data_IF_285618604675
#
_entry.id   IF_285618604675
#
_cell.length_a   1.000
_cell.length_b   1.000
_cell.length_c   1.000
_cell.angle_alpha   90.00
_cell.angle_beta   90.00
_cell.angle_gamma   90.00
#
_symmetry.space_group_name_H-M   'P 1'
#
loop_
_entity.id
_entity.type
_entity.pdbx_description
1 polymer ?
#
# COMPACT_ATOMS: atom_id res chain seq x y z
N UNK A 1 62.26 47.12 38.58
CA UNK A 1 61.80 46.65 37.43
C UNK A 1 60.71 45.54 38.06
N UNK A 2 59.79 45.02 37.75
CA UNK A 2 58.82 44.04 37.35
C UNK A 2 57.17 44.65 37.48
N UNK A 3 56.54 44.20 36.27
CA UNK A 3 55.09 44.66 35.98
C UNK A 3 55.01 42.95 35.62
N UNK A 4 54.04 42.42 35.64
CA UNK A 4 53.87 41.02 36.31
C UNK A 4 52.88 40.61 34.66
N UNK A 5 52.85 39.68 34.05
CA UNK A 5 51.95 39.09 33.36
C UNK A 5 50.49 39.06 33.76
N UNK A 6 49.39 40.07 33.15
CA UNK A 6 47.81 39.79 33.55
C UNK A 6 47.57 39.61 32.37
N UNK A 7 47.40 39.22 31.54
CA UNK A 7 46.26 39.45 29.88
C UNK A 7 46.21 38.09 29.21
N UNK A 8 46.18 36.96 29.66
CA UNK A 8 45.82 35.67 28.97
C UNK A 8 44.95 35.02 29.36
N UNK A 9 43.56 34.99 30.01
CA UNK A 9 43.11 34.01 30.48
C UNK A 9 41.80 34.14 31.00
N UNK A 10 41.13 35.28 29.76
CA UNK A 10 39.80 36.04 29.98
C UNK A 10 39.09 35.80 28.13
N UNK A 11 39.77 35.31 27.23
CA UNK A 11 39.51 34.96 25.81
C UNK A 11 39.15 33.67 25.25
N UNK A 12 39.38 32.29 26.06
CA UNK A 12 39.37 30.99 25.96
C UNK A 12 37.52 30.88 26.77
N UNK A 13 37.02 31.69 27.52
CA UNK A 13 35.85 31.35 27.96
C UNK A 13 34.69 31.78 27.03
N UNK A 14 34.62 31.92 25.75
CA UNK A 14 33.35 32.46 24.52
C UNK A 14 33.52 32.02 24.22
N UNK A 15 34.03 30.61 23.88
CA UNK A 15 34.13 30.11 22.85
C UNK A 15 33.87 28.92 22.63
N UNK A 16 32.95 28.58 23.91
CA UNK A 16 32.47 27.10 24.18
C UNK A 16 30.60 27.22 24.38
N UNK A 17 30.14 28.62 24.06
CA UNK A 17 28.85 28.88 24.18
C UNK A 17 27.85 28.89 23.01
N UNK A 18 28.25 28.72 22.25
CA UNK A 18 27.29 29.04 20.94
C UNK A 18 27.21 27.71 19.84
N UNK A 19 27.34 26.59 20.24
CA UNK A 19 27.12 25.28 19.07
C UNK A 19 25.91 24.45 20.37
N UNK A 20 25.02 25.02 20.92
CA UNK A 20 24.05 24.79 21.05
C UNK A 20 22.74 25.47 20.74
N UNK A 21 22.09 25.33 19.38
CA UNK A 21 21.21 25.70 18.56
C UNK A 21 20.87 25.61 17.60
N UNK A 22 20.62 24.04 17.16
CA UNK A 22 19.93 23.41 15.59
C UNK A 22 20.30 21.95 15.81
N UNK A 23 20.15 21.43 16.93
CA UNK A 23 19.50 19.97 16.76
C UNK A 23 18.28 20.03 16.83
N UNK A 24 17.75 19.69 15.17
CA UNK A 24 16.37 19.66 15.11
C UNK A 24 16.05 18.70 15.88
N UNK A 25 15.31 19.06 17.18
CA UNK A 25 15.00 17.74 17.84
C UNK A 25 14.02 17.09 16.65
N UNK A 26 13.97 15.21 16.74
CA UNK A 26 13.50 14.62 15.93
C UNK A 26 12.37 14.54 15.99
N UNK A 27 11.36 14.96 16.04
CA UNK A 27 10.08 14.69 16.42
C UNK A 27 8.99 13.22 15.12
N UNK A 28 8.23 12.51 16.17
CA UNK A 28 7.75 11.16 15.33
C UNK A 28 7.09 12.25 14.00
N UNK A 29 5.93 12.86 14.43
CA UNK A 29 5.14 13.59 13.54
C UNK A 29 6.24 15.20 13.37
N UNK A 30 6.03 15.48 12.26
CA UNK A 30 6.75 16.92 11.52
C UNK A 30 5.52 17.92 12.42
N UNK A 31 4.31 17.97 12.78
CA UNK A 31 3.45 18.97 13.01
C UNK A 31 3.06 18.11 14.54
N UNK A 32 3.45 19.24 15.39
CA UNK A 32 3.18 19.00 16.65
C UNK A 32 1.43 18.97 17.15
N UNK A 33 0.73 19.07 16.30
CA UNK A 33 -0.99 19.27 16.47
C UNK A 33 -1.91 17.66 16.02
N UNK A 34 -1.15 17.04 15.54
CA UNK A 34 -1.46 15.71 14.90
C UNK A 34 -2.27 14.98 15.88
N UNK A 35 -3.49 14.47 15.58
CA UNK A 35 -4.30 13.52 16.60
C UNK A 35 -3.79 12.15 16.45
N UNK A 36 -3.12 11.40 17.04
CA UNK A 36 -2.74 9.78 16.34
C UNK A 36 -4.01 9.01 16.24
N UNK A 37 -4.50 8.78 15.24
CA UNK A 37 -5.52 7.94 15.12
C UNK A 37 -5.17 6.31 15.85
N UNK A 38 -5.92 5.68 17.06
CA UNK A 38 -5.04 4.88 17.92
C UNK A 38 -5.59 3.45 17.02
N UNK A 39 -5.46 3.49 16.02
CA UNK A 39 -4.71 2.05 15.50
C UNK A 39 -3.78 1.10 15.67
N UNK A 40 -3.85 0.22 16.62
CA UNK A 40 -2.94 -1.25 16.55
C UNK A 40 -2.77 -1.68 15.56
N UNK A 41 -3.40 -1.53 14.44
CA UNK A 41 -2.69 -2.39 13.51
C UNK A 41 -1.55 -2.15 12.39
N UNK A 42 -0.79 -0.78 12.75
CA UNK A 42 -0.02 -0.28 11.62
C UNK A 42 1.15 -0.97 12.34
N UNK A 43 2.22 -1.29 12.01
CA UNK A 43 3.28 -1.76 12.16
C UNK A 43 4.46 -1.60 11.56
N UNK A 44 5.60 -0.84 11.50
CA UNK A 44 6.66 -0.16 11.52
C UNK A 44 7.70 -1.74 11.58
N UNK A 45 8.60 -1.72 10.57
CA UNK A 45 9.60 -2.49 10.58
C UNK A 45 10.80 -2.34 10.73
N UNK A 46 11.80 -2.50 12.00
CA UNK A 46 13.13 -1.98 12.25
C UNK A 46 14.05 -2.73 11.56
N UNK A 47 15.28 -2.17 11.15
CA UNK A 47 16.58 -2.97 10.68
C UNK A 47 16.79 -4.26 11.01
N UNK A 48 16.40 -4.70 12.49
CA UNK A 48 16.52 -6.00 12.65
C UNK A 48 15.21 -7.08 12.56
N UNK A 49 14.33 -6.54 11.68
CA UNK A 49 12.84 -6.81 11.13
C UNK A 49 11.92 -7.42 11.95
N UNK A 50 12.29 -6.54 13.20
CA UNK A 50 11.10 -6.34 14.08
C UNK A 50 10.00 -5.51 13.96
N UNK A 51 8.63 -5.34 14.25
CA UNK A 51 7.41 -4.47 14.12
C UNK A 51 7.25 -3.98 15.09
N UNK A 52 7.16 -2.55 14.77
CA UNK A 52 6.83 -1.73 16.69
C UNK A 52 5.76 -0.72 15.85
N UNK A 53 4.35 -0.61 16.24
CA UNK A 53 3.17 0.25 16.84
C UNK A 53 3.49 1.83 16.81
N UNK A 54 2.71 2.52 15.92
CA UNK A 54 2.96 4.22 15.89
C UNK A 54 3.31 4.61 17.53
N UNK A 55 2.69 4.61 18.16
CA UNK A 55 3.13 4.74 20.00
C UNK A 55 4.62 4.62 20.24
N UNK A 56 5.08 2.99 19.96
CA UNK A 56 6.32 2.74 20.39
C UNK A 56 7.21 3.52 19.59
N UNK A 57 6.96 3.70 18.27
CA UNK A 57 8.25 4.59 17.28
C UNK A 57 8.23 5.59 17.47
N UNK A 58 6.92 7.01 18.42
CA UNK A 58 7.23 7.61 18.98
C UNK A 58 8.20 7.99 19.67
N UNK A 59 8.07 6.86 20.70
CA UNK A 59 8.34 6.90 22.22
C UNK A 59 10.52 6.53 21.78
N UNK A 60 10.47 5.70 21.04
CA UNK A 60 11.61 5.61 20.19
C UNK A 60 12.64 7.00 20.02
N UNK A 61 11.99 7.52 19.25
CA UNK A 61 12.34 8.80 18.66
C UNK A 61 12.33 9.83 19.93
N UNK A 62 10.99 9.89 20.91
CA UNK A 62 11.60 10.53 21.72
C UNK A 62 12.67 9.73 22.63
N UNK A 63 13.47 9.04 22.79
CA UNK A 63 14.36 8.42 23.75
C UNK A 63 15.05 8.76 23.14
N UNK A 64 15.57 9.01 21.74
CA UNK A 64 16.65 9.42 20.82
C UNK A 64 17.55 8.26 20.34
N UNK A 65 16.50 6.74 19.99
CA UNK A 65 16.88 5.94 19.80
C UNK A 65 17.03 5.96 18.13
N UNK A 66 16.34 6.73 17.42
CA UNK A 66 16.37 6.51 15.99
C UNK A 66 16.68 8.26 15.70
N UNK A 67 18.27 7.93 14.91
CA UNK A 67 18.85 9.63 14.92
C UNK A 67 18.46 9.75 13.04
N UNK A 68 17.33 8.97 12.28
CA UNK A 68 17.77 9.72 10.94
C UNK A 68 15.79 9.46 10.94
N UNK A 69 15.11 10.92 10.83
CA UNK A 69 13.98 11.48 10.72
C UNK A 69 13.27 11.63 9.43
N UNK A 70 14.70 11.75 8.80
CA UNK A 70 14.05 11.61 7.15
C UNK A 70 12.98 10.34 6.91
N UNK A 71 13.77 9.49 7.24
CA UNK A 71 13.05 7.94 7.03
C UNK A 71 11.61 7.87 8.08
N UNK A 72 11.72 8.20 9.36
CA UNK A 72 10.64 8.41 10.00
C UNK A 72 9.61 8.98 9.67
N UNK A 73 10.18 10.35 9.18
CA UNK A 73 8.71 11.28 8.82
C UNK A 73 8.19 10.83 7.49
N UNK A 74 8.90 9.76 6.33
CA UNK A 74 7.97 9.59 5.35
C UNK A 74 7.26 8.36 5.81
N UNK A 75 7.81 7.55 6.88
CA UNK A 75 7.53 6.15 6.95
C UNK A 75 6.22 6.96 8.31
N UNK A 76 6.30 7.34 8.82
CA UNK A 76 5.20 8.54 10.07
C UNK A 76 4.19 8.78 9.19
N UNK A 77 4.05 9.63 8.09
CA UNK A 77 3.28 10.06 7.29
C UNK A 77 2.44 9.08 6.60
N UNK A 78 3.27 8.11 6.07
CA UNK A 78 2.22 6.37 5.29
C UNK A 78 1.43 6.05 6.12
N UNK A 79 1.44 5.80 7.53
CA UNK A 79 1.77 4.68 7.97
C UNK A 79 0.86 5.17 9.46
N UNK A 80 1.33 6.20 10.03
CA UNK A 80 0.95 6.94 11.00
C UNK A 80 -0.47 7.77 10.81
N UNK A 81 -0.40 8.10 9.74
CA UNK A 81 -1.26 9.37 9.36
C UNK A 81 -0.97 10.54 9.94
N UNK A 82 0.70 10.76 10.16
CA UNK A 82 1.07 12.20 10.87
C UNK A 82 0.99 13.12 9.80
N UNK A 83 -0.64 13.15 9.36
CA UNK A 83 -0.33 14.55 8.21
C UNK A 83 -0.74 15.84 8.40
N UNK A 84 -0.17 17.09 7.95
CA UNK A 84 -0.37 18.53 8.27
C UNK A 84 -1.46 18.96 8.56
N UNK A 85 -2.22 19.34 9.66
CA UNK A 85 -3.78 19.70 9.58
C UNK A 85 -4.04 20.94 8.38
N UNK A 86 -2.94 21.60 7.93
CA UNK A 86 -2.93 22.29 6.66
C UNK A 86 -2.62 21.61 5.39
N UNK A 87 -2.58 20.24 5.14
CA UNK A 87 -3.18 19.47 3.93
C UNK A 87 -4.34 19.64 3.91
N UNK A 88 -5.13 19.85 2.60
CA UNK A 88 -5.92 20.41 2.29
C UNK A 88 -6.65 18.82 2.56
N UNK A 89 -7.83 18.22 2.83
CA UNK A 89 -8.30 17.12 2.90
C UNK A 89 -8.23 16.56 1.48
N UNK A 90 -7.19 15.63 1.18
CA UNK A 90 -6.83 15.29 -0.02
C UNK A 90 -8.17 15.40 -0.83
N UNK A 91 -9.25 15.94 -1.71
CA UNK A 91 -9.94 15.62 -2.82
C UNK A 91 -9.73 14.43 -3.15
N UNK A 92 -8.86 14.02 -3.60
CA UNK A 92 -7.96 12.78 -4.50
C UNK A 92 -7.93 11.62 -3.66
N UNK A 93 -8.65 11.35 -2.67
CA UNK A 93 -8.46 9.98 -1.98
C UNK A 93 -9.16 9.31 -2.83
N UNK A 94 -8.75 7.71 -2.97
CA UNK A 94 -9.14 7.10 -3.81
C UNK A 94 -10.37 6.25 -2.79
N UNK A 95 -11.48 6.37 -3.06
CA UNK A 95 -12.51 5.36 -2.32
C UNK A 95 -12.82 4.36 -3.41
N UNK A 96 -13.02 3.33 -2.95
CA UNK A 96 -13.66 1.85 -3.90
C UNK A 96 -14.99 2.12 -4.21
N UNK A 97 -15.88 2.59 -3.37
CA UNK A 97 -17.11 2.94 -4.03
C UNK A 97 -17.44 4.16 -4.36
N UNK A 98 -16.18 4.97 -4.78
CA UNK A 98 -16.60 6.71 -5.42
C UNK A 98 -16.63 7.35 -4.31
N UNK A 99 -17.00 8.97 -4.39
CA UNK A 99 -16.95 10.25 -3.14
C UNK A 99 -18.35 10.15 -2.29
N UNK A 100 -19.08 9.17 -2.69
CA UNK A 100 -20.42 9.35 -1.99
C UNK A 100 -21.00 8.10 -1.47
N UNK A 101 -20.42 6.80 -1.44
CA UNK A 101 -21.12 5.68 -0.78
C UNK A 101 -19.83 4.78 -0.04
N UNK A 102 -20.22 4.77 1.41
CA UNK A 102 -19.39 3.81 2.62
C UNK A 102 -19.61 2.02 1.62
N UNK A 103 -18.17 1.63 1.81
CA UNK A 103 -18.42 0.11 1.39
C UNK A 103 -19.63 -0.57 1.99
N UNK A 104 -20.31 -1.39 1.40
CA UNK A 104 -21.17 -1.77 1.59
C UNK A 104 -20.83 -3.38 2.21
N UNK A 105 -19.45 -3.68 2.21
CA UNK A 105 -19.41 -5.27 2.92
C UNK A 105 -18.42 -4.86 3.02
N UNK A 106 -17.24 -3.88 4.50
CA UNK A 106 -16.29 -3.70 4.84
C UNK A 106 -15.84 -4.87 5.07
N UNK A 107 -16.31 -5.97 6.19
CA UNK A 107 -15.69 -6.91 6.61
C UNK A 107 -15.25 -8.59 5.73
N UNK A 108 -16.27 -8.12 4.22
CA UNK A 108 -15.78 -9.21 3.47
C UNK A 108 -14.32 -9.47 2.29
N UNK A 109 -13.96 -10.44 2.83
CA UNK A 109 -12.85 -11.08 2.32
C UNK A 109 -12.37 -11.31 0.89
N UNK A 110 -11.67 -10.36 -0.02
CA UNK A 110 -11.34 -9.97 -1.21
C UNK A 110 -9.95 -10.26 -1.54
N UNK A 111 -9.59 -11.19 -2.47
CA UNK A 111 -8.27 -11.38 -2.52
C UNK A 111 -6.95 -11.04 -1.47
N UNK A 112 -7.19 -12.06 -0.42
CA UNK A 112 -6.53 -12.40 0.68
C UNK A 112 -6.87 -11.22 1.71
N UNK A 113 -7.49 -10.22 1.54
CA UNK A 113 -7.94 -9.04 2.71
C UNK A 113 -9.30 -8.72 2.41
N UNK A 114 -9.43 -8.12 4.16
CA UNK A 114 -10.91 -7.33 3.57
C UNK A 114 -10.91 -6.44 2.83
N UNK A 115 -12.36 -5.45 2.38
CA UNK A 115 -12.52 -4.75 1.89
C UNK A 115 -12.20 -3.21 2.33
N UNK A 116 -11.94 -3.53 3.57
CA UNK A 116 -11.86 -1.82 4.47
C UNK A 116 -10.01 -1.59 4.20
N UNK A 117 -9.37 -3.17 4.36
CA UNK A 117 -7.75 -2.95 4.27
C UNK A 117 -7.82 -2.78 2.50
N UNK A 118 -8.33 -3.27 1.62
CA UNK A 118 -8.48 -2.75 0.01
C UNK A 118 -8.57 -1.37 0.27
N UNK A 119 -9.61 -0.67 1.04
CA UNK A 119 -9.97 0.72 0.71
C UNK A 119 -8.68 1.52 1.04
N UNK A 120 -7.49 0.93 2.36
CA UNK A 120 -6.74 1.71 2.93
C UNK A 120 -5.50 1.36 1.97
N UNK A 121 -5.46 0.50 1.29
CA UNK A 121 -4.26 -0.31 -0.08
C UNK A 121 -4.89 1.98 -1.01
N UNK A 122 -6.22 1.30 -1.61
CA UNK A 122 -6.75 2.43 -2.67
C UNK A 122 -6.18 3.82 -2.33
N UNK A 123 -6.55 4.14 -1.03
CA UNK A 123 -6.42 5.33 -0.75
C UNK A 123 -4.57 5.38 -0.38
N UNK A 124 -4.07 4.94 -0.22
CA UNK A 124 -2.58 5.20 -0.53
C UNK A 124 -1.83 5.19 -2.09
N UNK A 125 -2.48 4.36 -2.73
CA UNK A 125 -2.00 4.16 -3.95
C UNK A 125 -2.59 5.21 -5.17
N UNK A 126 -3.30 6.22 -4.68
CA UNK A 126 -4.55 6.96 -5.66
C UNK A 126 -3.44 7.21 -6.85
N UNK A 127 -2.86 7.54 -6.96
CA UNK A 127 -2.62 8.68 -7.88
C UNK A 127 -2.59 8.45 -9.49
N UNK A 128 -2.42 6.60 -9.75
CA UNK A 128 -2.62 6.23 -10.74
C UNK A 128 -3.77 4.88 -11.05
N UNK A 129 -3.89 4.25 -9.61
CA UNK A 129 -5.05 2.73 -9.87
C UNK A 129 -5.79 3.05 -9.28
N UNK A 130 -6.69 4.02 -9.26
CA UNK A 130 -7.66 4.53 -8.55
C UNK A 130 -9.07 4.03 -9.21
N UNK A 131 -9.05 4.33 -10.27
CA UNK A 131 -10.34 3.57 -11.24
C UNK A 131 -9.81 1.81 -11.26
N UNK A 132 -8.09 1.73 -11.54
CA UNK A 132 -8.40 0.04 -10.99
C UNK A 132 -8.97 0.00 -9.87
N UNK A 133 -8.78 -0.03 -9.06
CA UNK A 133 -9.36 -0.38 -7.33
C UNK A 133 -10.68 -0.44 -7.58
N UNK A 134 -11.44 1.08 -8.15
CA UNK A 134 -12.85 0.98 -8.22
C UNK A 134 -13.18 0.03 -8.99
N UNK A 135 -13.08 -0.56 -10.07
CA UNK A 135 -13.25 -1.48 -11.04
C UNK A 135 -13.18 -2.80 -10.36
N UNK A 136 -11.97 -3.13 -9.57
CA UNK A 136 -11.81 -4.34 -9.52
C UNK A 136 -12.75 -4.75 -7.85
N UNK A 137 -11.52 -3.93 -6.54
CA UNK A 137 -12.16 -4.23 -5.59
C UNK A 137 -13.24 -3.50 -4.69
N UNK A 138 -13.47 -2.31 -5.50
CA UNK A 138 -14.93 -2.03 -5.27
C UNK A 138 -16.40 -3.13 -5.69
N UNK A 139 -16.01 -3.61 -6.87
CA UNK A 139 -17.55 -4.13 -7.63
C UNK A 139 -17.64 -5.50 -6.65
N UNK A 140 -16.35 -6.15 -5.96
CA UNK A 140 -16.17 -7.29 -5.98
C UNK A 140 -16.44 -7.33 -3.81
N UNK A 141 -16.60 -5.63 -3.59
CA UNK A 141 -16.69 -5.02 -2.21
C UNK A 141 -18.35 -4.65 -2.12
N UNK A 142 -19.04 -4.84 -2.87
CA UNK A 142 -20.13 -4.77 -3.54
C UNK A 142 -21.06 -3.20 -4.13
N UNK A 143 -19.72 -2.18 -4.69
CA UNK A 143 -20.32 -0.99 -5.03
C UNK A 143 -21.19 -0.93 -6.03
N UNK A 144 -21.57 -0.02 -5.93
CA UNK A 144 -23.12 -0.11 -7.06
C UNK A 144 -22.16 0.27 -8.79
N UNK A 145 -21.53 -1.14 -9.38
CA UNK A 145 -21.57 -0.82 -10.95
C UNK A 145 -22.62 -1.13 -11.82
N UNK A 146 -23.60 -0.67 -11.30
CA UNK A 146 -24.77 -0.63 -12.89
C UNK A 146 -24.92 0.12 -13.28
N UNK A 147 -23.91 1.82 -13.07
CA UNK A 147 -23.54 2.35 -13.52
C UNK A 147 -22.91 2.26 -15.15
N UNK A 148 -23.77 2.94 -16.19
CA UNK A 148 -23.66 2.48 -17.73
C UNK A 148 -21.86 2.94 -18.10
N UNK A 149 -21.22 2.16 -18.57
CA UNK A 149 -20.02 2.24 -19.15
C UNK A 149 -18.97 1.91 -17.58
N UNK A 150 -19.36 1.46 -16.42
CA UNK A 150 -18.60 0.94 -15.48
C UNK A 150 -17.38 0.36 -15.54
N UNK A 151 -17.56 -0.47 -15.99
CA UNK A 151 -15.88 -1.39 -16.40
C UNK A 151 -15.46 -0.87 -17.96
N UNK A 152 -16.13 0.47 -18.76
CA UNK A 152 -15.20 0.38 -20.14
C UNK A 152 -13.90 0.35 -19.82
N UNK A 153 -13.05 0.12 -20.97
CA UNK A 153 -11.69 0.48 -20.66
C UNK A 153 -11.13 -0.97 -19.48
N UNK A 154 -11.69 -1.59 -18.90
CA UNK A 154 -11.25 -2.50 -17.71
C UNK A 154 -11.50 -4.10 -17.95
N UNK A 155 -10.31 -4.81 -18.25
CA UNK A 155 -10.19 -6.13 -18.48
C UNK A 155 -10.70 -6.86 -17.48
N UNK A 156 -11.49 -7.95 -17.46
CA UNK A 156 -12.67 -8.68 -16.21
C UNK A 156 -11.42 -9.94 -17.00
N UNK A 157 -11.31 -10.85 -16.12
CA UNK A 157 -10.51 -12.19 -16.39
C UNK A 157 -11.96 -13.17 -16.84
N UNK A 158 -13.24 -12.75 -16.31
CA UNK A 158 -14.65 -13.27 -17.00
C UNK A 158 -14.94 -12.65 -17.81
N UNK A 159 -14.57 -12.07 -19.11
CA UNK A 159 -15.54 -11.60 -19.99
C UNK A 159 -16.05 -9.94 -19.49
N UNK A 160 -17.54 -9.75 -19.40
CA UNK A 160 -18.02 -9.03 -18.89
C UNK A 160 -18.55 -8.95 -17.39
N UNK A 161 -18.43 -9.97 -16.68
CA UNK A 161 -19.08 -10.78 -15.79
C UNK A 161 -17.78 -10.49 -14.54
N UNK A 162 -18.41 -10.74 -12.85
CA UNK A 162 -17.66 -10.53 -11.82
C UNK A 162 -17.49 -11.75 -11.62
N UNK A 163 -15.43 -11.88 -11.22
CA UNK A 163 -15.72 -13.63 -11.18
C UNK A 163 -16.38 -13.93 -9.55
N UNK A 164 -16.84 -14.88 -9.68
CA UNK A 164 -17.57 -15.65 -8.99
C UNK A 164 -16.80 -15.89 -7.62
N UNK A 165 -15.71 -16.28 -7.81
CA UNK A 165 -14.33 -16.59 -6.56
C UNK A 165 -13.35 -15.75 -6.60
N UNK A 166 -13.50 -14.82 -6.17
CA UNK A 166 -12.41 -13.85 -6.47
C UNK A 166 -10.94 -13.86 -5.16
N UNK A 167 -11.24 -15.32 -4.59
CA UNK A 167 -10.37 -15.32 -3.50
C UNK A 167 -10.03 -16.84 -4.47
N UNK A 168 -10.17 -17.44 -5.12
CA UNK A 168 -9.74 -18.69 -5.63
C UNK A 168 -7.93 -18.21 -6.15
N UNK A 169 -7.17 -19.00 -5.82
CA UNK A 169 -5.33 -18.78 -5.79
C UNK A 169 -5.15 -19.45 -7.27
N UNK A 170 -4.20 -18.89 -7.71
CA UNK A 170 -3.49 -19.45 -8.89
C UNK A 170 -2.23 -19.94 -8.83
N UNK A 171 -1.81 -20.94 -8.85
CA UNK A 171 0.16 -21.04 -8.56
C UNK A 171 0.60 -21.02 -9.89
N UNK A 172 1.61 -20.26 -9.86
CA UNK A 172 2.75 -19.80 -10.95
C UNK A 172 3.73 -20.37 -10.33
N UNK A 173 4.91 -21.27 -11.48
CA UNK A 173 6.26 -21.24 -12.05
C UNK A 173 7.25 -20.58 -12.18
N UNK A 174 8.14 -19.49 -11.29
CA UNK A 174 9.28 -18.84 -12.28
C UNK A 174 10.17 -19.42 -13.25
N UNK A 175 10.46 -18.84 -13.94
CA UNK A 175 12.07 -19.97 -14.88
C UNK A 175 13.10 -20.05 -13.90
N UNK A 176 12.65 -19.75 -12.11
CA UNK A 176 14.14 -20.22 -11.58
C UNK A 176 13.51 -21.27 -11.02
N UNK A 177 12.34 -21.85 -11.16
CA UNK A 177 11.69 -22.98 -10.21
C UNK A 177 10.84 -22.14 -8.77
N UNK A 178 10.94 -21.24 -8.77
CA UNK A 178 10.01 -20.77 -7.66
C UNK A 178 8.91 -20.57 -8.02
N UNK A 179 8.22 -21.40 -6.91
CA UNK A 179 5.99 -21.10 -6.93
C UNK A 179 5.79 -19.78 -6.44
N UNK A 180 5.10 -19.17 -6.34
CA UNK A 180 3.69 -17.90 -6.03
C UNK A 180 2.57 -18.47 -6.53
N UNK A 181 2.09 -17.87 -5.17
CA UNK A 181 0.42 -18.08 -5.61
C UNK A 181 -0.26 -16.55 -5.32
N UNK A 182 -0.96 -16.54 -6.44
CA UNK A 182 -1.87 -15.26 -6.52
C UNK A 182 -3.44 -15.64 -6.75
N UNK A 183 -4.34 -14.45 -5.55
CA UNK A 183 -5.89 -15.04 -6.26
C UNK A 183 -5.93 -14.05 -7.05
N UNK A 184 -6.78 -14.13 -7.87
CA UNK A 184 -7.54 -13.94 -9.20
C UNK A 184 -7.95 -12.65 -9.37
N UNK A 185 -8.87 -12.82 -7.60
CA UNK A 185 -9.17 -10.93 -8.03
C UNK A 185 -7.69 -9.76 -8.08
N UNK A 186 -6.56 -10.29 -7.08
CA UNK A 186 -5.50 -9.42 -7.27
C UNK A 186 -4.96 -10.20 -9.06
N UNK A 187 -5.09 -10.61 -9.38
CA UNK A 187 -4.20 -11.03 -11.04
C UNK A 187 -5.50 -9.95 -11.95
N UNK A 188 -6.62 -9.60 -11.67
CA UNK A 188 -7.54 -8.63 -12.05
C UNK A 188 -6.67 -7.46 -11.86
N UNK A 189 -6.74 -7.18 -10.90
CA UNK A 189 -5.82 -5.81 -10.48
C UNK A 189 -4.74 -5.76 -11.03
N UNK A 190 -3.91 -6.59 -10.95
CA UNK A 190 -2.65 -6.15 -11.79
C UNK A 190 -2.66 -6.43 -13.22
N UNK A 191 -3.76 -7.09 -13.73
CA UNK A 191 -3.71 -6.69 -15.44
C UNK A 191 -4.10 -5.48 -15.34
N UNK A 192 -5.02 -4.78 -14.89
CA UNK A 192 -5.36 -2.95 -15.02
C UNK A 192 -4.86 -2.11 -14.95
N UNK A 193 -3.69 -2.47 -13.56
CA UNK A 193 -2.68 -1.26 -13.62
C UNK A 193 -1.35 -1.67 -14.46
N UNK A 194 -1.37 -2.65 -15.08
CA UNK A 194 -0.21 -2.79 -16.14
C UNK A 194 -0.29 -2.23 -17.49
N UNK A 195 -0.06 -1.23 -17.85
CA UNK A 195 -0.57 -0.37 -19.33
C UNK A 195 -0.02 -1.78 -20.47
N UNK A 196 0.87 -2.99 -20.56
CA UNK A 196 1.26 -3.83 -21.69
C UNK A 196 0.89 -4.51 -21.67
N UNK A 197 -0.50 -5.13 -21.03
CA UNK A 197 -1.16 -6.58 -21.21
C UNK A 197 -2.50 -6.10 -22.06
N UNK A 198 -2.49 -7.36 -22.60
CA UNK A 198 -3.27 -7.82 -24.14
C UNK A 198 -4.97 -8.60 -23.45
N UNK A 199 -6.08 -7.97 -23.04
CA UNK A 199 -6.52 -8.71 -22.45
C UNK A 199 -7.57 -9.65 -23.17
N UNK A 200 -7.23 -10.17 -24.09
CA UNK A 200 -7.53 -11.15 -24.93
C UNK A 200 -7.11 -12.27 -24.34
N UNK A 201 -5.54 -12.26 -24.49
CA UNK A 201 -4.40 -13.10 -23.72
C UNK A 201 -4.88 -13.57 -22.67
N UNK A 202 -5.22 -12.53 -21.32
CA UNK A 202 -5.64 -12.67 -20.12
C UNK A 202 -6.69 -13.61 -19.72
N UNK A 203 -7.58 -13.01 -20.75
CA UNK A 203 -8.88 -13.87 -20.55
C UNK A 203 -8.66 -15.32 -20.93
N UNK A 204 -8.12 -15.67 -21.89
CA UNK A 204 -7.63 -17.27 -22.34
C UNK A 204 -6.87 -17.98 -21.29
N UNK A 205 -5.95 -17.23 -20.98
CA UNK A 205 -4.99 -18.15 -19.51
C UNK A 205 -5.73 -18.03 -18.27
N UNK A 206 -6.56 -17.11 -17.43
CA UNK A 206 -6.81 -17.13 -16.36
C UNK A 206 -8.46 -17.40 -16.18
N UNK A 207 -9.19 -17.23 -17.04
CA UNK A 207 -10.81 -17.69 -17.49
C UNK A 207 -11.31 -19.12 -16.38
N UNK A 208 -10.83 -19.93 -17.44
CA UNK A 208 -10.56 -21.93 -16.61
C UNK A 208 -10.07 -21.76 -15.36
N UNK A 209 -8.78 -20.99 -14.95
CA UNK A 209 -8.78 -20.82 -13.56
C UNK A 209 -9.18 -20.35 -12.47
N UNK A 210 -9.96 -18.92 -13.13
CA UNK A 210 -10.43 -18.92 -12.08
C UNK A 210 -11.85 -18.76 -12.12
N UNK A 211 -12.32 -19.91 -12.68
CA UNK A 211 -13.77 -20.58 -13.40
C UNK A 211 -14.80 -19.91 -13.32
N UNK A 212 -14.89 -19.23 -14.55
CA UNK A 212 -15.70 -18.52 -14.98
C UNK A 212 -16.91 -19.37 -15.81
N UNK A 213 -18.20 -18.81 -15.34
CA UNK A 213 -19.15 -19.22 -15.56
C UNK A 213 -19.59 -20.62 -14.29
N UNK A 214 -19.36 -21.11 -13.34
CA UNK A 214 -19.74 -21.18 -11.99
C UNK A 214 -20.81 -20.85 -11.28
N UNK A 215 -21.95 -21.31 -11.54
CA UNK A 215 -22.81 -20.42 -10.94
C UNK A 215 -22.62 -19.60 -9.76
N UNK A 216 -22.91 -18.17 -9.36
CA UNK A 216 -23.02 -17.01 -8.39
C UNK A 216 -23.81 -17.57 -7.77
N UNK A 217 -23.93 -18.42 -6.86
CA UNK A 217 -24.52 -18.59 -5.60
C UNK A 217 -24.42 -16.69 -4.72
N UNK A 218 -24.80 -15.95 -5.52
CA UNK A 218 -25.08 -15.03 -4.56
C UNK A 218 -25.36 -14.54 -3.13
N UNK A 219 -24.42 -14.33 -2.18
CA UNK A 219 -23.99 -14.77 -0.94
C UNK A 219 -25.03 -14.17 0.10
N UNK A 220 -26.73 -15.04 -0.14
CA UNK A 220 -27.41 -15.36 0.88
C UNK A 220 -27.03 -14.73 2.35
N UNK A 221 -26.89 -13.49 3.38
CA UNK A 221 -25.95 -13.29 4.15
C UNK A 221 -24.76 -14.43 4.87
N UNK A 222 -24.55 -13.93 5.78
CA UNK A 222 -22.68 -15.13 5.83
C UNK A 222 -23.10 -16.35 6.54
N UNK A 223 -22.82 -16.80 5.28
CA UNK A 223 -22.55 -18.82 6.06
C UNK A 223 -21.16 -19.13 6.76
N UNK A 224 -21.52 -19.58 7.95
CA UNK A 224 -20.40 -19.94 8.82
C UNK A 224 -19.61 -21.07 8.05
N UNK A 225 -18.42 -21.06 8.55
CA UNK A 225 -17.01 -21.36 7.98
C UNK A 225 -17.31 -23.10 7.78
N UNK A 226 -17.41 -22.53 6.15
CA UNK A 226 -16.56 -23.98 5.58
C UNK A 226 -15.31 -24.05 4.60
N UNK A 227 -14.72 -25.22 5.60
CA UNK A 227 -13.32 -25.50 4.54
C UNK A 227 -13.24 -25.57 3.35
N UNK A 228 -13.13 -25.30 2.41
CA UNK A 228 -13.16 -25.48 1.04
C UNK A 228 -11.49 -26.07 0.64
N UNK A 229 -11.24 -27.12 0.10
CA UNK A 229 -10.18 -27.53 -0.34
C UNK A 229 -9.67 -27.56 -1.43
N UNK A 230 -8.66 -26.30 -1.80
CA UNK A 230 -8.35 -25.96 -3.10
C UNK A 230 -7.10 -26.77 -3.97
N UNK A 231 -7.64 -27.47 -5.04
CA UNK A 231 -6.82 -28.38 -5.66
C UNK A 231 -6.35 -27.17 -6.64
N UNK A 232 -4.89 -27.13 -6.71
CA UNK A 232 -4.10 -26.09 -7.35
C UNK A 232 -4.09 -26.88 -8.83
N UNK A 233 -3.67 -25.82 -10.16
CA UNK A 233 -3.63 -25.96 -11.15
C UNK A 233 -2.01 -25.31 -11.50
N UNK A 234 -0.91 -26.25 -12.05
CA UNK A 234 0.62 -25.44 -12.08
C UNK A 234 0.24 -25.01 -13.89
N UNK A 235 1.19 -23.72 -13.76
CA UNK A 235 1.72 -22.90 -14.89
C UNK A 235 3.01 -22.43 -15.22
N UNK A 236 3.84 -22.73 -16.50
CA UNK A 236 4.93 -22.35 -16.29
C UNK A 236 4.54 -20.63 -17.10
N UNK A 237 5.07 -19.78 -16.40
CA UNK A 237 4.71 -18.32 -16.79
C UNK A 237 5.69 -18.23 -17.82
N UNK A 238 5.11 -17.30 -18.56
CA UNK A 238 6.11 -16.80 -19.90
C UNK A 238 7.25 -15.53 -19.19
N UNK A 239 7.88 -15.33 -19.45
CA UNK A 239 9.41 -14.22 -19.30
C UNK A 239 9.14 -12.89 -19.10
N UNK A 240 7.79 -12.51 -19.84
CA UNK A 240 7.63 -11.17 -20.34
C UNK A 240 6.57 -10.38 -19.06
N UNK A 241 6.34 -11.23 -18.29
CA UNK A 241 5.25 -11.09 -16.67
C UNK A 241 5.83 -10.76 -16.21
N UNK A 242 7.65 -10.84 -15.44
CA UNK A 242 8.74 -10.53 -14.45
C UNK A 242 9.02 -9.49 -15.03
N UNK A 243 8.96 -8.51 -15.69
CA UNK A 243 9.69 -7.22 -15.71
C UNK A 243 9.68 -6.18 -15.31
N UNK A 244 9.55 -6.34 -13.62
CA UNK A 244 9.08 -5.06 -13.15
C UNK A 244 10.18 -3.77 -13.99
N UNK A 245 9.92 -2.53 -14.55
CA UNK A 245 10.06 -1.60 -14.29
C UNK A 245 11.36 -0.71 -14.57
N UNK A 246 12.15 -1.72 -15.20
CA UNK A 246 13.45 -1.15 -15.40
C UNK A 246 13.74 0.17 -16.73
N UNK A 247 12.50 0.42 -17.15
CA UNK A 247 12.39 1.44 -17.53
C UNK A 247 12.91 2.65 -17.27
N UNK A 248 12.77 3.20 -15.65
CA UNK A 248 12.62 4.30 -15.20
C UNK A 248 14.58 4.80 -14.48
N UNK A 249 15.06 3.64 -14.63
CA UNK A 249 16.26 4.01 -14.48
C UNK A 249 16.99 4.51 -15.82
N UNK A 250 16.86 3.80 -16.90
CA UNK A 250 17.69 4.75 -17.85
C UNK A 250 17.73 6.61 -18.48
N UNK A 251 16.16 7.29 -17.81
CA UNK A 251 16.64 8.47 -18.48
C UNK A 251 17.31 9.39 -16.95
N UNK A 252 17.55 8.87 -16.23
CA UNK A 252 18.74 9.64 -15.13
C UNK A 252 20.20 9.41 -15.62
N UNK A 253 20.93 8.85 -16.22
CA UNK A 253 22.01 8.87 -17.04
C UNK A 253 22.56 9.81 -18.37
N UNK A 254 21.53 10.62 -18.44
CA UNK A 254 21.84 11.43 -20.01
C UNK A 254 21.29 12.84 -19.77
N UNK A 255 21.31 13.39 -18.48
CA UNK A 255 21.06 14.84 -18.07
C UNK A 255 22.45 15.16 -17.36
#
# INVERSE_FOLDING_TARGET
MGYIRKGLSFFIALIQATTLANEATCTFCPNPNHTQLAGESVKFSLSDGSFVSCSQAEQMVADGLITNCTNIHSAAETFCNCDDPNKEPEEFQCKLCGDANELPFPDRVVGEKTCDEWQTDATNDFEMDCPSYQKSFGAYCGCDTSAPGFFDGFCRICGDSILSKPNQTVTFQSSQGNQFSKSCAKIEQDVNTDMSLDCESIQNDFSTRCKCGWDIEVPSLPPTTSTETNSGTFLQVPTWMYLPNLIYFVCFLLS
#
